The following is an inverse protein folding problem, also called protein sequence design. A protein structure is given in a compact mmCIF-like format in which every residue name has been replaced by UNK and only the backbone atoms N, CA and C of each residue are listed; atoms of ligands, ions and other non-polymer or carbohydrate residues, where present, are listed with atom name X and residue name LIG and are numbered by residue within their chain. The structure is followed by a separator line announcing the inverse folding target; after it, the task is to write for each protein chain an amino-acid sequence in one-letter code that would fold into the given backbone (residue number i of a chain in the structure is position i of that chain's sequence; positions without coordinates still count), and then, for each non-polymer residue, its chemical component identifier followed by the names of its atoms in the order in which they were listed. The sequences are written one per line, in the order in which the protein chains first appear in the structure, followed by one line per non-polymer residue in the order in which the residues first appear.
data_IF_883387494254
#
_entry.id   IF_883387494254
#
_cell.length_a   1.000
_cell.length_b   1.000
_cell.length_c   1.000
_cell.angle_alpha   90.00
_cell.angle_beta   90.00
_cell.angle_gamma   90.00
#
_symmetry.space_group_name_H-M   'P 1'
#
loop_
_entity.id
_entity.type
_entity.pdbx_description
1 polymer ?
#
# COMPACT_ATOMS: atom_id res chain seq x y z
N UNK A 1 -44.45 11.07 -38.48
CA UNK A 1 -45.04 11.86 -39.50
C UNK A 1 -43.57 13.27 -39.35
N UNK A 2 -42.54 13.81 -39.88
CA UNK A 2 -42.33 13.90 -41.02
C UNK A 2 -40.81 13.88 -41.17
N UNK A 3 -40.50 12.49 -42.06
CA UNK A 3 -39.79 12.71 -43.66
C UNK A 3 -38.72 13.40 -43.34
N UNK A 4 -37.61 12.52 -44.43
CA UNK A 4 -36.68 12.26 -44.87
C UNK A 4 -36.52 13.89 -46.22
N UNK A 5 -34.95 13.85 -46.40
CA UNK A 5 -34.98 14.13 -47.55
C UNK A 5 -32.92 14.32 -47.56
N UNK A 6 -32.49 13.51 -48.37
CA UNK A 6 -31.22 13.27 -48.44
C UNK A 6 -30.93 13.90 -49.62
N UNK A 7 -30.48 14.58 -50.73
CA UNK A 7 -30.54 15.16 -51.82
C UNK A 7 -27.88 14.77 -52.13
N UNK A 8 -27.54 14.07 -53.28
CA UNK A 8 -26.29 13.95 -53.23
C UNK A 8 -26.17 14.55 -54.91
N UNK A 9 -24.90 14.60 -55.14
CA UNK A 9 -24.21 14.94 -56.37
C UNK A 9 -24.15 16.33 -56.93
N UNK A 10 -23.42 16.79 -57.87
CA UNK A 10 -22.39 16.24 -58.54
C UNK A 10 -21.21 17.28 -58.41
N UNK A 11 -20.44 16.87 -59.77
CA UNK A 11 -18.79 17.43 -60.13
C UNK A 11 -19.31 18.40 -60.67
N UNK A 12 -18.34 19.91 -61.31
CA UNK A 12 -18.61 20.47 -62.67
C UNK A 12 -16.65 20.90 -62.49
N UNK A 13 -16.12 20.61 -63.52
CA UNK A 13 -15.02 21.43 -63.36
C UNK A 13 -14.83 22.00 -64.78
N UNK A 14 -14.04 23.11 -64.52
CA UNK A 14 -13.37 24.46 -65.55
C UNK A 14 -12.01 24.82 -65.26
N UNK A 15 -11.57 24.35 -66.40
CA UNK A 15 -10.46 24.77 -66.71
C UNK A 15 -9.90 26.20 -67.74
N UNK A 16 -9.05 26.37 -67.01
CA UNK A 16 -8.33 27.51 -67.90
C UNK A 16 -6.84 27.87 -67.51
N UNK A 17 -6.14 28.03 -68.90
CA UNK A 17 -4.23 28.15 -68.09
C UNK A 17 -3.62 29.11 -68.50
N UNK A 18 -2.50 29.79 -67.34
CA UNK A 18 -1.91 30.73 -68.55
C UNK A 18 -1.32 31.82 -67.11
N UNK A 19 -0.25 31.73 -66.86
CA UNK A 19 0.57 33.02 -66.07
C UNK A 19 2.07 32.58 -65.27
N UNK A 20 3.14 31.94 -66.21
CA UNK A 20 3.92 31.59 -65.86
C UNK A 20 5.17 33.13 -65.07
N UNK A 21 5.62 32.40 -64.44
CA UNK A 21 6.50 33.38 -63.14
C UNK A 21 7.42 32.65 -62.26
N UNK A 22 8.35 32.04 -62.76
CA UNK A 22 9.52 31.53 -62.00
C UNK A 22 9.64 32.41 -60.83
N UNK A 23 9.54 31.23 -59.52
CA UNK A 23 10.48 31.50 -58.61
C UNK A 23 10.78 30.34 -58.12
N UNK A 24 12.29 30.14 -57.93
CA UNK A 24 13.35 28.45 -57.21
C UNK A 24 12.70 27.94 -56.37
N UNK A 25 12.68 26.88 -56.83
CA UNK A 25 12.29 25.15 -55.32
C UNK A 25 13.58 25.41 -54.98
N UNK A 26 13.18 26.29 -53.54
CA UNK A 26 13.82 25.97 -52.14
C UNK A 26 13.24 24.78 -51.59
N UNK A 27 14.14 24.02 -51.80
CA UNK A 27 14.32 22.37 -50.86
C UNK A 27 15.06 23.41 -49.53
N UNK A 28 14.55 22.79 -48.47
CA UNK A 28 14.66 22.70 -47.24
C UNK A 28 13.50 22.91 -46.12
N UNK A 29 13.40 22.38 -44.82
CA UNK A 29 12.54 22.15 -43.77
C UNK A 29 11.05 21.47 -43.75
N UNK A 30 11.36 20.50 -44.04
CA UNK A 30 10.73 19.44 -43.39
C UNK A 30 11.04 19.20 -41.62
N UNK A 31 10.65 20.29 -40.93
CA UNK A 31 11.06 20.19 -39.58
C UNK A 31 10.03 18.86 -39.28
N UNK A 32 10.52 18.03 -38.86
CA UNK A 32 9.89 17.33 -37.86
C UNK A 32 9.61 17.53 -36.79
N UNK A 33 7.96 17.69 -36.42
CA UNK A 33 7.61 17.51 -34.55
C UNK A 33 7.76 16.65 -34.51
N UNK A 34 9.21 16.78 -33.93
CA UNK A 34 9.73 15.58 -33.11
C UNK A 34 8.33 15.91 -31.75
N UNK A 35 7.90 15.08 -31.30
CA UNK A 35 7.08 14.46 -30.37
C UNK A 35 8.09 13.78 -29.18
N UNK A 36 8.42 15.59 -28.09
CA UNK A 36 8.86 14.96 -27.39
C UNK A 36 8.34 13.75 -26.76
N UNK A 37 7.84 12.96 -26.94
CA UNK A 37 7.79 11.67 -25.50
C UNK A 37 8.91 11.68 -24.73
N UNK A 38 8.75 12.24 -23.60
CA UNK A 38 9.34 12.02 -22.57
C UNK A 38 8.92 10.05 -22.20
N UNK A 39 10.09 9.86 -22.69
CA UNK A 39 10.04 8.58 -22.32
C UNK A 39 10.53 8.43 -20.98
N UNK A 40 9.59 7.85 -20.03
CA UNK A 40 10.23 7.80 -18.41
C UNK A 40 11.26 7.51 -18.48
N UNK A 41 12.27 7.87 -18.07
CA UNK A 41 13.63 7.05 -18.09
C UNK A 41 13.74 6.07 -16.96
N UNK A 42 13.89 4.97 -17.39
CA UNK A 42 13.45 3.30 -16.20
C UNK A 42 13.99 3.60 -15.32
N UNK A 43 13.27 3.51 -14.56
CA UNK A 43 13.60 4.08 -12.74
C UNK A 43 14.79 2.98 -12.94
N UNK A 44 15.87 3.38 -12.11
CA UNK A 44 17.22 2.56 -11.22
C UNK A 44 16.41 2.50 -9.49
N UNK A 45 16.42 1.11 -9.96
CA UNK A 45 15.84 0.42 -8.66
C UNK A 45 17.25 0.00 -7.68
N UNK A 46 18.33 0.17 -8.65
CA UNK A 46 19.70 -0.45 -7.73
C UNK A 46 19.79 1.00 -6.63
N UNK A 47 19.71 2.20 -7.14
CA UNK A 47 20.08 3.77 -6.34
C UNK A 47 19.16 3.61 -5.28
N UNK A 48 17.80 3.24 -5.04
CA UNK A 48 17.22 3.31 -4.26
C UNK A 48 17.29 2.61 -3.27
N UNK A 49 17.63 1.10 -3.74
CA UNK A 49 18.06 0.11 -2.69
C UNK A 49 19.67 0.51 -1.98
N UNK A 50 19.82 1.55 -2.33
CA UNK A 50 21.38 1.99 -2.01
C UNK A 50 21.35 2.82 -1.16
N UNK A 51 20.62 3.91 -1.53
CA UNK A 51 19.45 4.99 -1.02
C UNK A 51 19.16 4.46 0.66
N UNK A 52 18.05 3.50 0.36
CA UNK A 52 17.30 2.89 1.63
C UNK A 52 17.78 2.19 2.65
N UNK A 53 18.96 1.80 1.79
CA UNK A 53 20.34 0.88 2.86
C UNK A 53 19.64 -0.64 2.65
N UNK A 54 18.91 -1.01 1.69
CA UNK A 54 18.55 -2.58 1.82
C UNK A 54 17.89 -2.64 0.23
N UNK A 55 17.58 -4.31 0.45
CA UNK A 55 16.30 -4.20 -0.91
C UNK A 55 14.96 -4.66 -0.98
N UNK A 56 14.56 -4.47 -2.00
CA UNK A 56 12.73 -4.02 -1.91
C UNK A 56 12.38 -5.66 -1.75
N UNK A 57 11.47 -6.50 -1.55
CA UNK A 57 10.13 -7.02 -1.92
C UNK A 57 9.63 -6.83 -3.33
N UNK A 58 9.92 -7.61 -4.01
CA UNK A 58 9.18 -7.20 -5.52
C UNK A 58 7.87 -7.88 -5.77
N UNK A 59 7.07 -7.29 -6.00
CA UNK A 59 5.38 -7.86 -6.24
C UNK A 59 5.05 -7.37 -7.91
N UNK A 60 4.88 -7.65 -9.05
CA UNK A 60 5.04 -6.95 -10.05
C UNK A 60 5.97 -6.09 -10.29
N UNK A 61 5.51 -4.56 -10.36
CA UNK A 61 5.82 -3.31 -10.62
C UNK A 61 6.21 -2.48 -9.04
N UNK A 62 5.82 -3.45 -8.15
CA UNK A 62 6.05 -2.30 -6.86
C UNK A 62 7.11 -2.77 -6.16
N UNK A 63 7.70 -2.26 -5.77
CA UNK A 63 9.62 -2.37 -4.90
C UNK A 63 8.92 -1.85 -3.02
N UNK A 64 9.07 -2.81 -2.81
CA UNK A 64 8.57 -2.58 -1.01
C UNK A 64 9.71 -2.94 0.02
N UNK A 65 10.05 -2.27 0.44
CA UNK A 65 10.95 -1.42 1.65
C UNK A 65 10.21 -1.76 2.87
N UNK A 66 10.94 -2.90 3.70
CA UNK A 66 10.34 -2.83 5.59
C UNK A 66 11.53 -2.38 6.20
N UNK A 67 10.67 -1.72 6.92
CA UNK A 67 11.65 -0.95 8.28
C UNK A 67 10.98 -1.90 9.53
N UNK A 68 11.29 -2.74 10.36
CA UNK A 68 10.75 -3.40 11.50
C UNK A 68 11.54 -3.03 12.79
N UNK A 69 11.03 -2.39 13.51
CA UNK A 69 11.03 -2.03 14.90
C UNK A 69 11.53 -2.76 15.83
N UNK A 70 13.17 -3.28 15.40
CA UNK A 70 13.61 -4.57 15.69
C UNK A 70 14.04 -4.48 17.18
N UNK A 71 14.45 -2.60 17.49
CA UNK A 71 14.97 -1.98 18.43
C UNK A 71 13.81 -1.79 19.97
N UNK A 72 12.61 -1.87 19.32
CA UNK A 72 11.71 -2.22 20.29
C UNK A 72 10.90 -3.33 21.18
N UNK A 73 11.11 -3.30 22.28
CA UNK A 73 10.71 -4.52 23.32
C UNK A 73 8.82 -4.16 23.21
N UNK A 74 8.22 -4.26 22.55
CA UNK A 74 6.85 -3.81 22.81
C UNK A 74 5.71 -5.06 23.45
N UNK A 75 5.49 -5.13 24.33
CA UNK A 75 4.68 -5.79 25.07
C UNK A 75 2.68 -4.91 25.37
N UNK A 76 1.83 -5.91 25.02
CA UNK A 76 0.31 -5.93 24.93
C UNK A 76 -0.58 -7.24 25.56
N UNK A 77 -1.42 -7.18 26.29
CA UNK A 77 -1.96 -7.91 27.23
C UNK A 77 -1.06 -9.05 27.67
N UNK A 78 0.00 -9.33 28.16
CA UNK A 78 0.97 -10.23 28.22
C UNK A 78 1.63 -10.80 27.61
N UNK A 79 1.76 -10.31 26.18
CA UNK A 79 2.36 -11.01 24.90
C UNK A 79 3.65 -9.96 24.25
N UNK A 80 4.67 -10.47 24.24
CA UNK A 80 5.66 -9.38 23.23
C UNK A 80 5.24 -9.51 22.31
N UNK A 81 4.98 -8.06 21.54
CA UNK A 81 4.79 -8.12 20.39
C UNK A 81 6.05 -8.38 19.40
N UNK A 82 5.86 -9.66 18.71
CA UNK A 82 6.91 -9.14 17.45
C UNK A 82 7.24 -8.38 16.40
N UNK A 83 8.28 -7.83 16.16
CA UNK A 83 7.91 -6.91 14.80
C UNK A 83 7.31 -7.73 13.38
N UNK A 84 7.55 -8.43 13.19
CA UNK A 84 6.13 -9.31 12.17
C UNK A 84 4.93 -9.36 12.67
N UNK A 85 4.46 -9.18 13.85
CA UNK A 85 2.99 -9.24 13.84
C UNK A 85 2.48 -7.45 14.05
N UNK A 86 2.77 -6.54 14.38
CA UNK A 86 2.59 -5.09 14.38
C UNK A 86 3.73 -4.03 13.75
N UNK A 87 5.10 -4.57 14.45
CA UNK A 87 6.13 -3.26 14.61
C UNK A 87 6.54 -3.28 13.26
N UNK A 88 6.19 -3.45 11.74
CA UNK A 88 6.93 -3.63 10.52
C UNK A 88 6.39 -2.72 9.76
N UNK A 89 7.30 -1.19 9.86
CA UNK A 89 7.22 -0.11 8.70
C UNK A 89 7.29 -0.49 7.86
N UNK A 90 6.67 -0.02 6.88
CA UNK A 90 7.16 0.03 5.55
C UNK A 90 6.93 1.03 4.37
N UNK A 91 7.72 1.34 3.37
CA UNK A 91 7.30 2.09 2.05
C UNK A 91 7.60 1.09 0.90
N UNK A 92 6.35 1.67 -0.08
CA UNK A 92 6.44 0.90 -1.29
C UNK A 92 6.36 1.72 -2.52
N UNK A 93 7.17 1.81 -3.34
CA UNK A 93 7.56 2.34 -4.81
C UNK A 93 6.75 1.56 -5.42
N UNK A 94 5.85 2.62 -6.76
CA UNK A 94 5.20 2.12 -7.90
C UNK A 94 5.43 2.91 -9.22
N UNK A 95 5.94 2.63 -10.21
CA UNK A 95 5.95 3.69 -11.37
C UNK A 95 4.55 4.12 -11.39
N UNK A 96 4.92 5.58 -11.78
CA UNK A 96 3.69 6.29 -12.13
C UNK A 96 4.20 7.43 -12.92
N UNK A 97 3.41 8.40 -13.34
CA UNK A 97 3.38 9.88 -14.42
C UNK A 97 4.46 10.73 -14.00
N UNK A 98 5.48 10.65 -14.33
CA UNK A 98 6.34 11.33 -14.51
C UNK A 98 7.71 10.85 -13.09
N UNK A 99 7.45 9.30 -12.44
CA UNK A 99 8.44 9.07 -12.13
C UNK A 99 8.04 7.76 -11.37
N UNK A 100 7.37 8.01 -9.57
CA UNK A 100 7.10 6.57 -8.85
C UNK A 100 6.20 7.61 -8.04
N UNK A 101 5.01 7.13 -7.37
CA UNK A 101 4.76 7.10 -6.32
C UNK A 101 4.95 6.50 -5.36
N UNK A 102 5.28 6.99 -4.17
CA UNK A 102 5.48 6.33 -3.06
C UNK A 102 4.18 6.50 -1.76
N UNK A 103 3.75 4.98 -1.24
CA UNK A 103 2.89 4.68 -0.30
C UNK A 103 4.01 4.29 0.82
N UNK A 104 3.37 4.61 2.41
CA UNK A 104 3.99 3.97 3.40
C UNK A 104 3.30 3.89 4.86
N UNK A 105 3.81 3.33 5.63
CA UNK A 105 3.11 3.28 7.33
C UNK A 105 4.51 2.85 7.79
N UNK A 106 4.70 3.90 8.47
CA UNK A 106 5.67 4.21 9.62
C UNK A 106 5.54 4.25 11.19
N UNK A 107 6.35 3.35 11.63
CA UNK A 107 6.13 2.80 12.75
C UNK A 107 6.89 3.95 13.98
N UNK A 108 6.10 4.36 14.87
CA UNK A 108 7.24 5.48 15.33
C UNK A 108 7.02 5.45 17.30
N UNK A 109 7.65 5.72 18.20
CA UNK A 109 7.18 6.15 19.32
C UNK A 109 6.45 7.81 19.47
N UNK A 110 5.77 7.93 20.17
CA UNK A 110 5.23 9.34 21.00
C UNK A 110 6.41 10.29 20.13
N UNK A 111 7.72 10.07 20.41
CA UNK A 111 8.88 10.89 21.05
C UNK A 111 8.99 11.12 19.16
N UNK A 112 9.12 10.17 18.76
CA UNK A 112 9.62 10.07 17.22
C UNK A 112 8.93 10.72 16.35
N UNK A 113 7.01 10.95 16.16
CA UNK A 113 6.35 11.59 15.54
C UNK A 113 6.70 12.93 14.92
N UNK A 114 6.50 13.81 15.78
CA UNK A 114 6.77 15.32 15.34
C UNK A 114 8.13 15.63 14.82
N UNK A 115 9.36 14.72 14.47
CA UNK A 115 10.60 15.12 14.19
C UNK A 115 10.43 14.53 12.65
N UNK A 116 10.06 13.20 12.61
CA UNK A 116 10.35 12.55 11.05
C UNK A 116 9.10 13.05 10.37
N UNK A 117 7.68 13.54 10.96
CA UNK A 117 6.64 14.18 10.45
C UNK A 117 7.25 15.96 9.82
N UNK A 118 8.13 16.05 10.52
CA UNK A 118 8.62 17.85 10.16
C UNK A 118 9.68 17.67 9.00
N UNK A 119 10.32 16.45 9.18
CA UNK A 119 11.61 16.18 8.27
C UNK A 119 10.37 15.77 6.47
N UNK A 120 9.46 14.64 6.38
CA UNK A 120 8.97 14.21 5.20
C UNK A 120 8.32 15.17 5.02
N UNK A 121 7.32 16.24 5.63
CA UNK A 121 6.75 17.69 4.55
C UNK A 121 8.08 18.92 4.41
N UNK A 122 9.31 18.65 5.08
CA UNK A 122 9.73 19.76 4.57
C UNK A 122 11.02 19.50 3.16
N UNK A 123 10.89 17.29 2.98
CA UNK A 123 11.32 17.28 1.49
C UNK A 123 10.29 16.81 0.61
N UNK A 124 8.94 17.00 0.86
CA UNK A 124 7.91 16.76 0.00
C UNK A 124 7.25 15.79 0.02
N UNK A 125 7.14 15.10 1.22
CA UNK A 125 6.57 13.93 1.28
C UNK A 125 5.16 14.53 2.54
N UNK A 126 4.24 14.06 2.17
CA UNK A 126 2.64 14.31 2.23
C UNK A 126 2.75 13.05 3.81
N UNK A 127 2.09 13.57 4.87
CA UNK A 127 1.34 12.55 5.77
C UNK A 127 -0.40 12.41 5.84
N UNK A 128 -0.57 11.51 5.34
CA UNK A 128 -1.77 10.94 5.12
C UNK A 128 -2.49 10.30 6.55
N UNK A 129 -1.95 10.54 7.44
CA UNK A 129 -2.18 9.13 8.64
C UNK A 129 -1.66 9.63 9.80
N UNK A 130 -2.04 9.89 10.91
CA UNK A 130 -1.18 9.25 12.21
C UNK A 130 -2.48 8.70 13.22
N UNK A 131 -1.95 7.82 13.91
CA UNK A 131 -2.96 6.48 14.33
C UNK A 131 -2.16 5.97 15.11
N UNK A 132 -2.89 4.82 15.80
CA UNK A 132 -2.48 3.45 16.68
C UNK A 132 -3.31 2.25 16.03
N UNK A 133 -2.25 0.84 15.64
CA UNK A 133 -2.57 0.03 15.62
C UNK A 133 -3.02 -1.00 16.86
N UNK A 134 -2.35 -0.87 18.49
CA UNK A 134 -2.77 -1.15 19.47
C UNK A 134 -2.91 -0.45 20.38
N UNK A 135 -4.52 -1.13 20.86
CA UNK A 135 -4.64 0.07 22.69
C UNK A 135 -3.44 -0.93 23.64
N UNK A 136 -3.18 0.20 24.45
CA UNK A 136 -2.57 -0.10 25.25
C UNK A 136 -1.32 -1.05 25.53
N UNK A 137 -0.72 -0.44 23.99
CA UNK A 137 0.88 -1.62 24.45
C UNK A 137 1.82 -0.47 25.12
N UNK A 138 2.57 -1.37 25.15
CA UNK A 138 3.63 -0.65 26.05
C UNK A 138 5.42 -0.98 25.93
N UNK A 139 6.33 -0.45 25.25
CA UNK A 139 5.96 1.08 24.63
C UNK A 139 4.88 1.32 24.06
N UNK A 140 4.09 2.52 23.93
CA UNK A 140 3.16 2.71 23.33
C UNK A 140 3.34 3.42 21.89
N UNK A 141 3.00 2.51 21.02
CA UNK A 141 3.22 2.73 19.22
C UNK A 141 2.14 3.56 18.30
N UNK A 142 3.16 4.30 17.53
CA UNK A 142 1.82 5.13 16.75
C UNK A 142 2.36 4.63 15.54
N UNK A 143 1.59 5.06 14.17
CA UNK A 143 1.56 4.59 12.55
C UNK A 143 1.53 5.94 11.58
N UNK A 144 2.63 6.43 11.08
CA UNK A 144 2.14 7.63 10.77
C UNK A 144 2.40 7.08 8.85
N UNK A 145 1.25 7.39 8.09
CA UNK A 145 1.27 7.25 6.91
C UNK A 145 1.76 8.05 5.74
N UNK A 146 2.62 7.76 5.39
CA UNK A 146 3.27 8.68 4.08
C UNK A 146 3.00 8.42 2.86
N UNK A 147 2.50 9.64 1.85
CA UNK A 147 2.63 9.65 0.36
C UNK A 147 3.68 10.51 -0.22
N UNK A 148 3.76 10.16 -1.63
CA UNK A 148 4.73 11.04 -2.14
C UNK A 148 4.59 10.59 -3.69
N UNK A 149 4.84 12.07 -4.75
CA UNK A 149 5.43 11.67 -6.13
C UNK A 149 6.17 12.68 -6.74
N UNK A 150 6.95 11.99 -7.46
CA UNK A 150 7.85 12.50 -8.30
C UNK A 150 9.70 11.58 -8.62
N UNK A 151 10.44 12.30 -8.71
CA UNK A 151 11.83 11.36 -8.79
C UNK A 151 12.06 10.10 -7.76
N UNK A 152 12.08 9.31 -7.95
CA UNK A 152 12.11 8.25 -7.05
C UNK A 152 13.50 8.48 -5.75
N UNK A 153 14.59 8.60 -6.39
CA UNK A 153 15.61 8.86 -5.62
C UNK A 153 15.54 9.70 -4.80
N UNK A 154 15.14 10.97 -5.11
CA UNK A 154 14.94 11.85 -4.10
C UNK A 154 13.51 11.48 -3.53
N UNK A 155 12.72 10.80 -3.23
CA UNK A 155 11.73 10.52 -2.76
C UNK A 155 12.40 9.36 -1.75
N UNK A 156 13.29 8.09 -1.94
CA UNK A 156 13.96 7.67 -1.19
C UNK A 156 15.03 8.47 -0.47
N UNK A 157 15.12 9.85 -0.61
CA UNK A 157 16.84 10.24 -0.22
C UNK A 157 15.94 11.10 0.97
N UNK A 158 14.36 11.53 0.65
CA UNK A 158 13.72 12.28 1.32
C UNK A 158 13.21 11.11 2.97
N UNK A 159 12.83 9.79 2.62
CA UNK A 159 12.60 8.80 3.74
C UNK A 159 13.56 8.35 4.68
N UNK A 160 14.39 8.41 4.18
CA UNK A 160 15.65 7.80 4.81
C UNK A 160 16.46 8.94 5.46
N UNK A 161 16.11 10.25 5.43
CA UNK A 161 16.68 11.65 6.18
C UNK A 161 15.76 11.60 7.17
N UNK A 162 14.33 11.71 6.94
CA UNK A 162 13.17 11.21 7.96
C UNK A 162 13.39 10.31 8.74
N UNK A 163 13.61 9.21 8.86
CA UNK A 163 14.07 8.10 9.29
C UNK A 163 15.05 7.95 10.05
N UNK A 164 15.92 9.18 9.93
CA UNK A 164 16.95 9.15 11.01
C UNK A 164 16.53 10.25 11.61
N UNK A 165 15.90 10.66 11.79
CA UNK A 165 15.01 11.40 13.07
C UNK A 165 14.77 10.72 14.02
N UNK A 166 14.46 9.25 13.95
CA UNK A 166 14.10 8.24 14.78
C UNK A 166 15.23 7.33 14.76
N UNK A 167 14.69 6.30 15.90
CA UNK A 167 15.74 5.14 16.10
C UNK A 167 15.30 4.33 15.48
N UNK A 168 14.52 4.04 14.53
CA UNK A 168 14.32 2.93 13.03
C UNK A 168 15.00 2.90 12.65
N UNK A 169 15.72 1.49 12.71
CA UNK A 169 17.02 0.93 12.46
C UNK A 169 17.08 0.94 11.12
N UNK A 170 17.83 2.08 10.76
CA UNK A 170 18.03 1.84 8.82
C UNK A 170 19.31 0.69 7.95
N UNK A 171 19.66 -0.09 9.03
CA UNK A 171 20.33 -1.13 8.53
C UNK A 171 19.85 -2.27 8.91
N UNK A 172 19.83 -3.75 7.73
CA UNK A 172 19.13 -4.76 7.81
C UNK A 172 20.40 -5.78 8.99
N UNK A 173 19.72 -6.00 10.22
CA UNK A 173 19.88 -7.55 10.81
C UNK A 173 20.01 -8.77 9.72
N UNK A 174 20.79 -9.64 9.96
CA UNK A 174 20.58 -10.95 8.95
C UNK A 174 19.95 -11.90 9.74
N UNK A 175 18.69 -12.46 8.87
CA UNK A 175 17.99 -13.14 9.06
C UNK A 175 18.19 -14.36 10.27
N UNK A 176 17.40 -14.39 11.60
CA UNK A 176 17.60 -15.56 11.72
C UNK A 176 17.63 -17.59 11.00
N UNK A 177 18.29 -18.23 10.90
CA UNK A 177 18.93 -19.32 10.10
C UNK A 177 18.70 -20.82 11.63
N UNK A 178 17.94 -21.61 11.55
CA UNK A 178 16.46 -21.24 10.27
C UNK A 178 15.33 -20.53 11.02
N UNK A 179 14.31 -20.09 10.04
CA UNK A 179 13.59 -19.01 10.44
C UNK A 179 12.89 -19.59 11.64
N UNK A 180 12.48 -18.65 12.26
CA UNK A 180 11.31 -19.28 13.57
C UNK A 180 9.90 -19.72 13.20
N UNK A 181 9.83 -20.62 14.01
CA UNK A 181 8.59 -22.10 13.21
C UNK A 181 7.36 -20.77 13.84
N UNK A 182 6.26 -21.62 13.40
CA UNK A 182 4.97 -20.66 13.67
C UNK A 182 4.38 -22.08 14.46
N UNK A 183 4.15 -22.17 15.66
CA UNK A 183 2.89 -23.08 16.18
C UNK A 183 2.02 -23.11 16.24
N UNK A 184 1.54 -23.10 15.02
CA UNK A 184 -0.05 -23.23 15.04
C UNK A 184 -0.20 -24.43 13.85
N UNK A 185 -1.03 -24.72 13.55
CA UNK A 185 -2.49 -25.81 12.52
C UNK A 185 -2.43 -24.45 11.36
N UNK A 186 -1.34 -23.99 10.49
CA UNK A 186 -1.52 -23.43 9.56
C UNK A 186 -2.60 -23.43 8.53
N UNK A 187 -2.58 -25.07 8.19
CA UNK A 187 -3.30 -25.86 7.12
C UNK A 187 -4.81 -25.17 7.23
N UNK A 188 -5.13 -25.18 8.49
CA UNK A 188 -6.45 -25.39 9.24
C UNK A 188 -7.02 -23.35 9.04
N UNK A 189 -5.91 -22.82 9.76
CA UNK A 189 -5.68 -21.36 9.36
C UNK A 189 -6.31 -20.89 7.88
N UNK A 190 -5.57 -21.18 7.20
CA UNK A 190 -5.78 -21.43 5.33
C UNK A 190 -6.91 -21.85 5.06
N UNK A 191 -7.44 -22.73 5.41
CA UNK A 191 -9.03 -23.61 5.39
C UNK A 191 -9.80 -22.46 5.60
N UNK A 192 -10.15 -21.93 6.71
CA UNK A 192 -10.94 -21.35 7.78
C UNK A 192 -10.91 -19.49 6.88
N UNK A 193 -9.57 -18.95 6.77
CA UNK A 193 -9.51 -17.73 6.36
C UNK A 193 -9.92 -17.76 4.64
N UNK A 194 -9.52 -18.97 4.08
CA UNK A 194 -10.26 -18.97 2.44
C UNK A 194 -9.12 -18.33 1.65
N UNK A 195 -7.94 -17.93 2.04
CA UNK A 195 -6.60 -17.91 1.23
C UNK A 195 -5.37 -18.19 1.63
N UNK A 196 -3.75 -18.98 1.35
CA UNK A 196 -3.00 -18.99 1.61
C UNK A 196 -2.21 -17.81 2.79
N UNK A 197 -1.83 -18.72 3.53
CA UNK A 197 -1.19 -17.21 4.93
C UNK A 197 0.71 -17.82 4.04
N UNK A 198 1.13 -16.77 4.89
CA UNK A 198 2.67 -17.10 4.42
C UNK A 198 3.58 -16.82 6.41
N UNK A 199 4.38 -17.54 6.41
CA UNK A 199 5.22 -17.43 7.46
C UNK A 199 6.29 -16.41 7.53
N UNK A 200 5.84 -15.84 8.33
CA UNK A 200 7.44 -14.54 8.63
C UNK A 200 7.48 -14.21 10.21
N UNK A 201 8.73 -14.30 10.39
CA UNK A 201 9.15 -13.74 12.02
C UNK A 201 8.86 -14.83 13.13
N UNK A 202 8.23 -16.35 12.80
CA UNK A 202 7.22 -16.38 13.67
C UNK A 202 6.27 -16.03 13.88
N UNK A 203 5.47 -15.43 12.70
CA UNK A 203 3.89 -14.89 12.44
C UNK A 203 3.22 -15.99 11.41
N UNK A 204 2.13 -16.11 11.27
CA UNK A 204 1.29 -16.31 10.27
C UNK A 204 0.46 -14.93 9.08
N UNK A 205 0.98 -14.71 8.21
CA UNK A 205 0.06 -13.65 8.08
C UNK A 205 -0.45 -14.14 6.63
N UNK A 206 -1.96 -13.58 6.88
CA UNK A 206 -3.03 -13.45 5.56
C UNK A 206 -2.66 -11.59 4.45
N UNK A 207 -2.68 -11.95 3.46
CA UNK A 207 -2.86 -10.61 2.44
C UNK A 207 -4.87 -10.84 2.03
N UNK A 208 -5.54 -10.25 2.30
CA UNK A 208 -6.97 -10.91 2.10
C UNK A 208 -7.34 -9.52 0.81
N UNK A 209 -7.29 -9.92 -0.53
CA UNK A 209 -7.20 -8.72 -1.23
C UNK A 209 -8.49 -8.61 -1.45
N UNK A 210 -9.45 -7.34 -1.68
CA UNK A 210 -10.75 -6.88 -2.03
C UNK A 210 -11.17 -6.90 -3.44
N UNK A 211 -12.18 -7.72 -3.96
CA UNK A 211 -12.24 -7.33 -4.89
C UNK A 211 -12.35 -6.35 -6.47
N UNK A 212 -12.93 -5.21 -5.23
CA UNK A 212 -13.39 -3.77 -6.05
C UNK A 212 -11.73 -3.39 -6.04
N UNK A 213 -12.07 -2.72 -7.63
CA UNK A 213 -10.56 -1.81 -7.73
C UNK A 213 -10.33 -0.79 -6.74
N UNK A 214 -9.02 -0.50 -6.64
CA UNK A 214 -8.64 0.76 -5.67
C UNK A 214 -8.32 1.80 -6.56
N UNK A 215 -8.61 2.89 -6.71
CA UNK A 215 -7.91 4.08 -7.11
C UNK A 215 -7.24 4.99 -6.60
N UNK A 216 -5.92 5.68 -6.32
CA UNK A 216 -5.27 6.67 -5.88
C UNK A 216 -5.04 7.95 -6.84
N UNK A 217 -5.58 9.39 -6.70
CA UNK A 217 -5.18 10.08 -7.64
C UNK A 217 -5.37 9.86 -9.03
N UNK A 218 -6.56 9.46 -9.29
CA UNK A 218 -6.84 8.64 -10.52
C UNK A 218 -6.08 7.56 -11.22
N UNK A 219 -5.03 6.69 -10.46
CA UNK A 219 -4.43 5.74 -10.72
C UNK A 219 -4.80 4.51 -9.99
N UNK A 220 -5.02 3.55 -10.46
CA UNK A 220 -5.02 2.26 -10.46
C UNK A 220 -4.33 2.02 -9.19
N UNK A 221 -4.38 1.50 -7.85
CA UNK A 221 -3.72 0.62 -7.10
C UNK A 221 -3.63 -0.79 -7.09
N UNK A 222 -3.11 -1.10 -8.24
CA UNK A 222 -2.10 -2.59 -8.56
C UNK A 222 -0.99 -3.21 -8.73
N UNK A 223 -0.69 -3.83 -8.14
CA UNK A 223 -0.87 -4.74 -7.13
C UNK A 223 -1.57 -4.17 -5.71
N UNK A 224 -2.85 -4.25 -5.38
CA UNK A 224 -3.22 -3.93 -3.70
C UNK A 224 -2.53 -3.80 -2.15
N UNK A 225 -1.87 -5.26 -2.36
CA UNK A 225 -0.96 -5.91 -1.41
C UNK A 225 0.30 -4.95 -1.20
N UNK A 226 1.16 -5.14 -1.94
CA UNK A 226 1.67 -4.55 -1.79
C UNK A 226 1.98 -2.43 -0.89
N UNK A 227 1.04 -2.28 -1.78
CA UNK A 227 0.33 -1.01 -1.84
C UNK A 227 0.10 -0.49 -0.44
N UNK A 228 -0.25 -1.67 1.00
CA UNK A 228 -0.76 -1.67 1.64
C UNK A 228 -2.43 -1.30 1.87
N UNK A 229 -3.33 -1.78 0.95
CA UNK A 229 -4.40 -1.76 0.39
C UNK A 229 -5.19 -3.12 0.51
N UNK A 230 -4.29 -4.32 1.31
CA UNK A 230 -5.53 -5.83 1.40
C UNK A 230 -5.70 -6.04 2.95
N UNK A 231 -6.21 -6.78 2.64
CA UNK A 231 -6.65 -6.75 4.41
C UNK A 231 -5.64 -7.54 4.86
N UNK A 232 -4.63 -7.24 6.23
CA UNK A 232 -3.35 -7.75 6.98
C UNK A 232 -4.68 -8.34 7.87
N UNK A 233 -3.90 -9.76 8.16
CA UNK A 233 -4.32 -10.61 9.16
C UNK A 233 -2.68 -11.23 9.41
N UNK A 234 -2.71 -11.17 11.05
CA UNK A 234 -1.23 -11.59 11.57
C UNK A 234 -1.99 -12.57 12.88
N UNK A 235 -1.35 -13.83 12.63
CA UNK A 235 -1.27 -14.61 13.82
C UNK A 235 0.04 -15.00 14.72
N UNK A 236 0.21 -14.43 15.54
CA UNK A 236 1.56 -14.49 16.29
C UNK A 236 1.02 -15.91 17.47
N UNK A 237 1.97 -17.17 17.37
CA UNK A 237 1.60 -17.90 18.53
C UNK A 237 2.09 -17.88 19.83
N UNK A 238 0.99 -17.82 20.74
CA UNK A 238 1.40 -17.61 22.52
C UNK A 238 1.17 -18.99 23.33
N UNK A 239 0.98 -19.92 22.41
CA UNK A 239 1.08 -21.19 23.31
C UNK A 239 0.25 -21.96 23.07
N UNK A 240 0.27 -23.09 23.60
CA UNK A 240 -0.97 -23.99 23.81
C UNK A 240 -1.97 -24.17 22.61
N UNK A 241 -1.86 -23.53 21.15
CA UNK A 241 -2.86 -23.60 19.98
C UNK A 241 -3.25 -22.28 20.37
N UNK A 242 -3.41 -21.34 20.85
CA UNK A 242 -3.65 -20.21 21.26
C UNK A 242 -2.38 -18.94 20.18
N UNK A 243 -3.24 -17.64 19.76
CA UNK A 243 -2.55 -16.77 18.75
C UNK A 243 -3.11 -15.43 19.47
N UNK A 244 -1.92 -14.56 19.45
CA UNK A 244 -2.06 -12.93 19.01
C UNK A 244 -2.55 -13.24 17.79
N UNK A 245 -3.92 -12.06 17.99
CA UNK A 245 -3.86 -12.19 16.56
C UNK A 245 -4.02 -10.33 16.53
N UNK A 246 -3.83 -9.60 15.30
CA UNK A 246 -3.94 -8.26 14.90
C UNK A 246 -3.59 -8.15 13.40
N UNK A 247 -4.54 -6.42 12.65
CA UNK A 247 -4.10 -6.40 11.51
C UNK A 247 -5.06 -5.19 10.97
N UNK A 248 -5.63 -5.11 10.29
CA UNK A 248 -6.30 -4.01 9.66
C UNK A 248 -7.01 -4.68 8.23
N UNK A 249 -8.98 -4.34 8.19
CA UNK A 249 -9.41 -4.23 7.68
C UNK A 249 -9.57 -2.96 6.65
N UNK A 250 -9.59 -3.49 5.19
CA UNK A 250 -9.90 -2.21 4.49
C UNK A 250 -11.55 -2.63 3.94
N UNK A 251 -12.39 -1.14 4.15
CA UNK A 251 -13.57 -1.54 4.36
C UNK A 251 -14.34 0.02 3.83
N UNK A 252 -15.31 0.21 2.40
CA UNK A 252 -15.69 1.13 2.13
C UNK A 252 -17.06 1.05 3.59
N UNK A 253 -17.86 2.38 3.11
CA UNK A 253 -18.68 2.76 4.64
C UNK A 253 -19.77 1.97 5.14
N UNK A 254 -20.32 1.38 3.99
CA UNK A 254 -21.47 0.85 3.73
C UNK A 254 -20.52 -1.13 4.83
N UNK A 255 -19.65 -1.28 5.10
CA UNK A 255 -19.34 -2.49 5.47
C UNK A 255 -18.86 -2.44 6.46
N UNK A 256 -18.25 -1.17 7.42
CA UNK A 256 -17.43 -1.02 8.43
C UNK A 256 -18.44 -1.13 9.92
N UNK A 257 -20.08 -0.56 9.78
CA UNK A 257 -20.34 -1.18 11.08
C UNK A 257 -20.63 -2.36 11.19
N UNK A 258 -21.15 -3.39 9.96
CA UNK A 258 -21.16 -5.05 10.13
C UNK A 258 -19.61 -5.67 10.76
N UNK A 259 -18.85 -4.97 10.10
CA UNK A 259 -17.82 -5.84 10.55
C UNK A 259 -17.25 -5.51 11.90
N UNK A 260 -17.68 -4.26 12.55
CA UNK A 260 -17.56 -4.13 13.99
C UNK A 260 -18.26 -4.75 14.53
N UNK A 261 -19.57 -5.11 14.25
CA UNK A 261 -20.33 -6.41 14.84
C UNK A 261 -20.14 -7.43 14.93
N UNK A 262 -19.36 -8.55 13.51
CA UNK A 262 -18.57 -9.79 13.30
C UNK A 262 -17.51 -9.55 14.50
N UNK A 263 -16.39 -9.08 14.10
CA UNK A 263 -15.51 -9.35 15.45
C UNK A 263 -15.91 -8.69 16.81
N UNK A 264 -16.91 -7.88 17.60
CA UNK A 264 -17.18 -7.83 18.68
C UNK A 264 -18.11 -8.96 19.29
N UNK A 265 -18.88 -9.35 18.01
CA UNK A 265 -19.70 -10.86 18.43
C UNK A 265 -18.85 -12.32 18.72
N UNK A 266 -17.41 -11.80 18.25
CA UNK A 266 -16.20 -13.23 18.75
C UNK A 266 -15.51 -12.62 19.27
N UNK A 267 -15.81 -11.28 20.22
CA UNK A 267 -14.77 -11.49 21.49
C UNK A 267 -13.51 -10.73 20.91
N UNK A 268 -13.56 -10.07 19.78
CA UNK A 268 -12.05 -9.20 18.59
C UNK A 268 -12.34 -7.79 18.87
N UNK A 269 -11.34 -7.55 19.84
CA UNK A 269 -11.28 -5.88 20.09
C UNK A 269 -11.25 -4.86 18.90
N UNK A 270 -11.82 -3.67 18.69
CA UNK A 270 -11.76 -3.00 17.74
C UNK A 270 -10.86 -1.85 18.14
N UNK A 271 -9.47 -1.49 17.89
CA UNK A 271 -8.73 -0.87 18.48
C UNK A 271 -7.96 0.54 17.55
N UNK A 272 -8.70 0.64 16.76
CA UNK A 272 -9.13 2.10 15.87
C UNK A 272 -9.95 1.39 14.46
N UNK A 273 -10.30 2.74 13.67
CA UNK A 273 -10.93 3.27 12.61
C UNK A 273 -10.93 4.63 12.45
N UNK A 274 -10.26 4.55 10.68
CA UNK A 274 -9.73 5.94 10.40
C UNK A 274 -9.53 5.82 8.51
N UNK A 275 -8.84 6.44 8.14
CA UNK A 275 -7.84 6.65 6.95
C UNK A 275 -6.74 6.53 6.54
N UNK A 276 -6.10 5.56 5.75
CA UNK A 276 -4.26 5.66 5.48
C UNK A 276 -4.39 6.55 3.97
N UNK A 277 -5.19 6.72 3.23
CA UNK A 277 -5.16 7.79 2.00
C UNK A 277 -5.68 8.88 2.29
N UNK A 278 -5.62 10.43 1.53
CA UNK A 278 -7.05 11.35 1.17
C UNK A 278 -7.67 11.65 0.21
N UNK A 279 -7.25 10.62 -0.88
CA UNK A 279 -8.10 10.91 -2.22
C UNK A 279 -8.08 9.79 -2.77
N UNK A 280 -8.11 8.45 -2.08
CA UNK A 280 -8.65 7.21 -2.47
C UNK A 280 -10.21 6.65 -3.06
N UNK A 281 -10.42 6.04 -4.40
CA UNK A 281 -11.58 6.21 -4.29
C UNK A 281 -12.08 4.58 -4.72
N UNK A 282 -12.89 3.70 -4.58
CA UNK A 282 -13.71 4.26 -3.36
C UNK A 282 -13.32 4.96 -2.06
N UNK A 283 -14.09 5.62 -1.40
CA UNK A 283 -13.37 6.35 -0.18
C UNK A 283 -13.08 4.94 0.50
N UNK A 284 -11.98 4.77 1.52
CA UNK A 284 -12.01 3.47 2.32
C UNK A 284 -11.49 4.01 3.59
N UNK A 285 -11.86 2.79 4.75
CA UNK A 285 -12.07 2.81 5.99
C UNK A 285 -10.86 1.71 6.22
N UNK A 286 -10.02 1.67 7.10
CA UNK A 286 -9.30 0.77 7.80
C UNK A 286 -9.10 0.69 8.91
N UNK A 287 -9.83 -0.37 9.78
CA UNK A 287 -10.25 -0.80 10.87
C UNK A 287 -8.89 -1.73 11.57
N UNK A 288 -8.42 -1.40 12.55
CA UNK A 288 -7.35 -2.58 13.46
C UNK A 288 -8.32 -3.27 14.35
N UNK A 289 -7.98 -4.35 14.45
CA UNK A 289 -8.09 -5.15 15.86
C UNK A 289 -7.21 -5.92 16.77
N UNK A 290 -7.62 -6.09 18.13
CA UNK A 290 -6.44 -7.07 18.68
C UNK A 290 -7.64 -8.35 19.54
N UNK A 291 -6.76 -9.32 19.76
CA UNK A 291 -7.44 -10.50 20.52
C UNK A 291 -6.10 -11.32 20.62
N UNK A 292 -6.04 -12.27 22.15
CA UNK A 292 -5.53 -13.33 22.53
C UNK A 292 -6.33 -14.22 22.94
N UNK A 293 -6.08 -14.91 22.02
CA UNK A 293 -7.46 -16.11 22.23
C UNK A 293 -7.17 -18.01 21.54
N UNK A 294 -7.83 -18.87 21.63
CA UNK A 294 -7.78 -20.02 20.85
C UNK A 294 -7.53 -19.76 18.87
N UNK A 295 -6.72 -20.17 18.48
CA UNK A 295 -6.31 -19.21 16.75
C UNK A 295 -7.66 -19.78 16.05
N UNK A 296 -7.41 -20.95 16.56
CA UNK A 296 -8.96 -21.69 15.78
C UNK A 296 -10.15 -20.69 15.67
N UNK A 297 -10.32 -20.41 16.97
CA UNK A 297 -11.59 -19.38 16.99
C UNK A 297 -11.49 -17.92 16.64
N UNK A 298 -10.70 -17.77 17.05
CA UNK A 298 -10.14 -16.09 16.28
C UNK A 298 -10.39 -16.29 14.71
N UNK A 299 -9.71 -17.61 13.87
CA UNK A 299 -9.58 -17.58 12.65
C UNK A 299 -11.70 -17.41 12.20
N UNK A 300 -11.91 -18.09 12.79
CA UNK A 300 -13.34 -17.86 12.79
C UNK A 300 -14.24 -17.06 12.82
N UNK A 301 -13.72 -16.12 13.49
CA UNK A 301 -13.95 -14.42 14.08
C UNK A 301 -13.56 -13.48 12.93
N UNK A 302 -12.74 -13.42 12.28
CA UNK A 302 -12.02 -13.11 11.15
C UNK A 302 -12.62 -13.67 10.02
N UNK A 303 -13.31 -14.60 9.72
CA UNK A 303 -13.90 -15.22 8.62
C UNK A 303 -15.06 -14.61 8.58
N UNK A 304 -15.74 -14.56 9.78
CA UNK A 304 -16.90 -13.66 9.73
C UNK A 304 -16.86 -12.41 9.60
N UNK A 305 -16.36 -11.74 9.88
CA UNK A 305 -15.77 -10.31 9.41
C UNK A 305 -15.46 -9.98 8.12
N UNK A 306 -14.75 -11.12 7.53
CA UNK A 306 -13.97 -10.81 5.76
C UNK A 306 -15.49 -11.28 5.51
N UNK A 307 -16.67 -12.15 5.44
CA UNK A 307 -18.01 -12.52 4.74
C UNK A 307 -18.62 -10.69 5.16
N UNK A 308 -18.30 -10.20 5.59
CA UNK A 308 -18.83 -8.91 5.76
C UNK A 308 -18.44 -7.67 4.57
N UNK A 309 -17.45 -7.88 3.69
CA UNK A 309 -16.24 -7.30 3.24
C UNK A 309 -16.95 -7.82 1.38
N UNK A 310 -15.84 -6.83 0.83
CA UNK A 310 -16.36 -7.20 -0.91
C UNK A 310 -15.01 -7.78 -1.47
N UNK A 311 -14.30 -8.55 -0.15
CA UNK A 311 -13.25 -9.65 -0.17
C UNK A 311 -13.56 -10.92 -0.56
N UNK A 312 -15.32 -10.98 -0.51
CA UNK A 312 -16.24 -12.69 -0.36
C UNK A 312 -17.38 -12.49 -0.90
N UNK A 313 -17.80 -10.84 -0.78
CA UNK A 313 -19.57 -10.48 -1.70
C UNK A 313 -19.34 -10.69 -3.21
N UNK A 314 -20.35 -11.03 -3.78
CA UNK A 314 -19.75 -11.83 -5.39
C UNK A 314 -21.17 -9.91 -5.83
#
# INVERSE_FOLDING_TARGET
MRKMTAVLIGAAACAAILGATGQRLGRDMLTPFLSTAHAAEAIDWQKIDETLGRKAAVSDDVHRYGFPRTDLAVTLDGVTIKPALALGGWVAFKPGHGGAMVMGDLVLLETEINPVMAKMIADGIEITAVHNHLLRASPATFYMHVAGHGDPVKLASAIHAALAESKTPLTVAAPASPPPAVDLDTAKLDQIIGVKGQANGGVYQFNVKRRDPVMQEGMALTPVGPMGVAIGINFQPTGGGKAAITGDFVLTADEVNPVILALRTHGIEVTALHSHMLDEQPRLFFMHFWANDDAVRLAEGLRAALDKTASTKS
#
